data_IF_032541306860
#
_entry.id   IF_032541306860
#
_cell.length_a   1.000
_cell.length_b   1.000
_cell.length_c   1.000
_cell.angle_alpha   90.00
_cell.angle_beta   90.00
_cell.angle_gamma   90.00
#
_symmetry.space_group_name_H-M   'P 1'
#
loop_
_entity.id
_entity.type
_entity.pdbx_description
1 polymer ?
#
# COMPACT_ATOMS: atom_id res chain seq x y z
N UNK A 1 4.83 22.43 -16.94
CA UNK A 1 5.14 22.70 -15.51
C UNK A 1 6.19 22.22 -15.08
N UNK A 2 7.43 22.21 -13.90
CA UNK A 2 8.66 22.10 -13.71
C UNK A 2 8.33 20.46 -13.07
N UNK A 3 8.78 19.45 -13.57
CA UNK A 3 9.00 17.90 -13.07
C UNK A 3 8.85 17.83 -11.76
N UNK A 4 7.81 17.28 -10.31
CA UNK A 4 8.28 17.25 -8.94
C UNK A 4 9.53 16.06 -8.96
N UNK A 5 10.70 16.75 -8.05
CA UNK A 5 11.73 15.84 -8.08
C UNK A 5 11.51 14.94 -6.85
N UNK A 6 11.95 13.52 -7.28
CA UNK A 6 12.20 12.59 -6.28
C UNK A 6 13.39 11.57 -5.35
N UNK A 7 13.33 11.20 -4.31
CA UNK A 7 14.08 10.42 -4.28
C UNK A 7 13.40 8.73 -3.98
N UNK A 8 13.96 7.56 -4.56
CA UNK A 8 13.08 6.27 -4.00
C UNK A 8 14.34 5.70 -2.82
N UNK A 9 13.56 5.38 -1.61
CA UNK A 9 14.11 4.58 -1.15
C UNK A 9 13.90 3.11 -1.45
N UNK A 10 14.65 2.16 -1.21
CA UNK A 10 14.99 0.88 -1.19
C UNK A 10 15.05 0.39 -2.90
N UNK A 11 15.85 1.86 -3.46
CA UNK A 11 15.87 1.20 -4.97
C UNK A 11 16.16 0.01 -5.65
N UNK A 12 17.20 -0.61 -5.16
CA UNK A 12 18.03 -2.02 -5.50
C UNK A 12 16.55 -2.87 -5.34
N UNK A 13 15.69 -2.82 -4.66
CA UNK A 13 14.77 -3.93 -4.65
C UNK A 13 13.49 -3.98 -5.68
N UNK A 14 12.65 -5.23 -5.49
CA UNK A 14 12.07 -5.80 -6.39
C UNK A 14 11.06 -4.01 -6.96
N UNK A 15 10.21 -3.68 -6.05
CA UNK A 15 9.58 -2.72 -5.96
C UNK A 15 10.58 -1.03 -6.59
N UNK A 16 11.34 -0.88 -6.02
CA UNK A 16 12.48 0.55 -6.41
C UNK A 16 12.75 -0.18 -7.43
N UNK A 17 12.94 -0.95 -8.26
CA UNK A 17 13.27 -0.98 -9.88
C UNK A 17 11.81 -0.51 -10.38
N UNK A 18 10.58 -1.04 -9.55
CA UNK A 18 9.55 -0.55 -10.94
C UNK A 18 9.29 0.66 -10.70
N UNK A 19 9.37 1.17 -9.45
CA UNK A 19 9.45 2.90 -9.42
C UNK A 19 10.16 3.73 -10.38
N UNK A 20 11.30 3.13 -10.00
CA UNK A 20 11.97 3.45 -10.78
C UNK A 20 11.84 3.59 -12.07
N UNK A 21 11.99 2.22 -12.84
CA UNK A 21 11.34 2.15 -14.19
C UNK A 21 10.05 3.32 -14.74
N UNK A 22 9.25 3.03 -14.05
CA UNK A 22 7.48 4.17 -14.23
C UNK A 22 7.63 5.58 -14.30
N UNK A 23 9.15 5.69 -13.11
CA UNK A 23 9.23 6.98 -12.71
C UNK A 23 9.76 8.11 -13.67
N UNK A 24 10.84 6.81 -14.65
CA UNK A 24 11.44 7.82 -15.07
C UNK A 24 11.06 8.09 -16.58
N UNK A 25 9.92 7.44 -16.81
CA UNK A 25 8.77 7.82 -18.12
C UNK A 25 7.94 8.91 -17.67
N UNK A 26 7.42 9.27 -16.46
CA UNK A 26 6.30 10.45 -16.04
C UNK A 26 7.52 11.45 -16.28
N UNK A 27 6.49 12.12 -17.30
CA UNK A 27 7.00 13.68 -17.71
C UNK A 27 6.92 14.82 -16.50
N UNK A 28 5.92 14.13 -15.58
CA UNK A 28 5.77 15.03 -14.52
C UNK A 28 6.72 15.21 -12.63
N UNK A 29 7.37 13.49 -13.71
CA UNK A 29 8.26 13.05 -12.32
C UNK A 29 10.00 13.64 -12.41
N UNK A 30 11.00 13.80 -11.92
CA UNK A 30 12.40 13.21 -12.12
C UNK A 30 13.13 12.76 -10.45
N UNK A 31 13.54 11.80 -10.89
CA UNK A 31 14.02 10.95 -9.97
C UNK A 31 15.31 11.60 -10.35
N UNK A 32 15.54 12.29 -8.77
CA UNK A 32 17.24 12.93 -8.40
C UNK A 32 18.19 12.13 -7.50
N UNK A 33 17.29 11.12 -6.39
CA UNK A 33 18.26 10.15 -6.22
C UNK A 33 17.88 8.55 -5.93
N UNK A 34 18.74 7.51 -5.84
CA UNK A 34 18.00 6.39 -5.71
C UNK A 34 19.05 5.77 -4.41
N UNK A 35 18.29 5.63 -3.27
CA UNK A 35 18.62 5.24 -1.78
C UNK A 35 18.94 3.38 -1.83
N UNK A 36 19.67 2.81 -1.12
CA UNK A 36 19.11 1.14 -0.88
C UNK A 36 20.29 1.58 0.75
N UNK A 37 20.67 -0.09 0.86
CA UNK A 37 20.81 -0.55 2.36
C UNK A 37 22.65 0.44 1.78
N UNK A 38 23.53 0.06 2.99
CA UNK A 38 25.02 0.75 2.56
C UNK A 38 25.39 -0.49 2.43
N UNK A 39 24.94 -1.78 2.77
CA UNK A 39 25.41 -2.97 2.24
C UNK A 39 24.98 -3.64 1.06
N UNK A 40 24.24 -2.69 0.16
CA UNK A 40 24.02 -3.09 -1.12
C UNK A 40 24.79 -3.42 -2.26
N UNK A 41 24.77 -4.67 -2.56
CA UNK A 41 25.91 -4.93 -3.45
C UNK A 41 25.65 -4.59 -5.32
N UNK A 42 24.50 -3.50 -5.34
CA UNK A 42 24.05 -2.82 -6.08
C UNK A 42 24.79 -0.87 -6.29
N UNK A 43 25.15 -0.78 -5.34
CA UNK A 43 25.40 0.45 -4.77
C UNK A 43 26.56 0.84 -5.88
N UNK A 44 26.35 2.16 -6.49
CA UNK A 44 26.99 2.86 -7.56
C UNK A 44 27.01 2.42 -9.06
N UNK A 45 26.39 1.19 -9.22
CA UNK A 45 25.15 0.99 -10.00
C UNK A 45 24.09 2.17 -10.98
N UNK A 46 24.48 2.70 -11.93
CA UNK A 46 23.01 3.30 -11.95
C UNK A 46 21.52 2.95 -12.41
N UNK A 47 20.92 3.41 -11.09
CA UNK A 47 19.63 3.20 -11.19
C UNK A 47 18.28 2.48 -12.51
N UNK A 48 18.59 3.65 -13.29
CA UNK A 48 18.14 3.30 -14.91
C UNK A 48 17.88 1.78 -15.08
N UNK A 49 19.81 1.55 -15.62
CA UNK A 49 20.34 0.77 -15.94
C UNK A 49 19.94 -0.36 -14.78
N UNK A 50 19.71 -0.32 -13.85
CA UNK A 50 19.57 -1.28 -12.50
C UNK A 50 17.58 -1.96 -13.02
N UNK A 51 17.02 -0.62 -13.36
CA UNK A 51 15.46 -0.88 -13.38
C UNK A 51 15.43 -1.63 -14.92
N UNK A 52 16.14 -1.82 -15.80
CA UNK A 52 16.08 -2.36 -17.18
C UNK A 52 15.80 -1.14 -18.40
N UNK A 53 15.70 0.30 -17.60
CA UNK A 53 15.48 1.67 -18.66
C UNK A 53 16.59 1.83 -19.34
N UNK A 54 16.64 3.43 -19.63
CA UNK A 54 17.74 3.89 -20.12
C UNK A 54 18.59 4.35 -18.65
N UNK A 55 19.79 4.87 -19.15
CA UNK A 55 20.57 5.33 -18.15
C UNK A 55 20.07 6.55 -17.53
N UNK A 56 19.84 7.09 -16.32
CA UNK A 56 18.98 8.12 -15.60
C UNK A 56 21.02 8.85 -15.08
N UNK A 57 21.86 8.26 -15.34
CA UNK A 57 22.58 9.01 -14.39
C UNK A 57 22.78 9.63 -12.75
N UNK A 58 21.83 8.24 -12.27
CA UNK A 58 21.46 8.47 -10.84
C UNK A 58 21.93 7.18 -10.04
N UNK A 59 23.16 7.35 -9.97
CA UNK A 59 23.74 5.93 -8.81
C UNK A 59 22.84 5.90 -7.86
N UNK A 60 22.69 4.25 -7.29
CA UNK A 60 22.32 3.51 -6.31
C UNK A 60 23.12 4.09 -4.85
N UNK A 61 22.79 4.98 -4.17
CA UNK A 61 23.60 5.33 -2.80
C UNK A 61 23.08 4.72 -1.40
N UNK A 62 24.29 5.03 -0.27
CA UNK A 62 23.95 4.42 0.59
C UNK A 62 23.19 5.29 1.56
N UNK A 63 22.90 6.60 1.02
CA UNK A 63 22.41 7.92 1.55
C UNK A 63 22.05 8.79 1.06
N UNK A 64 20.50 9.75 1.47
CA UNK A 64 20.28 10.58 0.85
C UNK A 64 20.89 11.88 1.07
N UNK A 65 21.65 12.20 -0.24
CA UNK A 65 22.33 13.26 -0.75
C UNK A 65 22.52 14.16 -0.83
N UNK A 66 20.87 14.68 -1.30
CA UNK A 66 19.79 16.14 -1.79
C UNK A 66 19.22 15.89 -1.54
N UNK A 67 18.57 17.28 -1.91
CA UNK A 67 16.88 17.49 -1.24
C UNK A 67 15.66 17.37 -2.41
N UNK A 68 14.78 16.19 -2.17
CA UNK A 68 13.59 16.12 -3.24
C UNK A 68 13.09 16.59 -2.65
N UNK A 69 11.62 16.81 -3.84
CA UNK A 69 10.13 17.01 -2.98
C UNK A 69 9.36 16.19 -2.45
N UNK A 70 9.98 15.08 -2.53
CA UNK A 70 9.14 13.81 -2.10
C UNK A 70 10.27 12.97 -1.83
N UNK A 71 9.94 12.04 -1.01
CA UNK A 71 10.73 10.24 -0.81
C UNK A 71 9.65 9.40 -1.23
N UNK A 72 10.14 8.46 -1.57
CA UNK A 72 8.85 7.23 -1.49
C UNK A 72 9.97 6.02 -0.70
N UNK A 73 9.07 5.62 -0.04
CA UNK A 73 9.93 4.31 0.31
C UNK A 73 9.38 3.32 0.62
N UNK A 74 9.41 1.56 -0.23
CA UNK A 74 9.23 0.55 -0.60
C UNK A 74 10.97 -0.45 0.17
N UNK A 75 10.74 0.00 1.69
CA UNK A 75 12.59 -0.77 2.44
C UNK A 75 11.53 -1.71 3.22
N UNK A 76 12.10 -1.87 4.37
CA UNK A 76 12.24 -2.83 5.38
C UNK A 76 11.46 -1.73 6.46
N UNK A 77 10.88 -2.36 7.68
CA UNK A 77 10.44 -1.44 8.53
C UNK A 77 11.79 -0.58 9.25
N UNK A 78 13.18 -1.25 9.90
CA UNK A 78 13.86 -0.76 10.16
C UNK A 78 14.80 0.58 9.55
N UNK A 79 14.16 -0.07 7.96
CA UNK A 79 15.16 1.14 6.93
C UNK A 79 13.50 2.16 6.92
N UNK A 80 12.50 2.33 7.10
CA UNK A 80 11.45 3.04 6.95
C UNK A 80 11.53 4.44 8.11
N UNK A 81 12.39 3.25 9.04
CA UNK A 81 12.66 4.73 10.80
C UNK A 81 13.61 5.91 10.17
N UNK A 82 14.61 4.87 9.57
CA UNK A 82 16.35 5.52 9.74
C UNK A 82 15.21 7.07 8.20
N UNK A 83 14.62 6.65 7.28
CA UNK A 83 14.29 7.31 6.48
C UNK A 83 13.32 8.59 6.99
N UNK A 84 12.33 8.01 7.53
CA UNK A 84 11.46 9.03 8.62
C UNK A 84 11.80 10.17 9.00
N UNK A 85 13.28 9.42 9.60
CA UNK A 85 13.97 10.68 10.37
C UNK A 85 14.67 12.04 9.64
N UNK A 86 15.27 11.54 8.38
CA UNK A 86 15.92 11.70 7.70
C UNK A 86 14.97 12.69 6.78
N UNK A 87 13.84 12.27 6.60
CA UNK A 87 13.09 13.23 5.88
C UNK A 87 12.30 14.34 6.80
N UNK A 88 12.07 13.95 8.58
CA UNK A 88 11.32 14.67 9.56
C UNK A 88 12.50 15.87 9.56
N UNK A 89 14.05 15.25 9.47
CA UNK A 89 15.27 16.27 9.62
C UNK A 89 15.45 17.48 8.29
N UNK A 90 15.24 17.36 7.30
CA UNK A 90 14.90 18.13 6.05
C UNK A 90 13.74 18.54 5.52
N UNK A 91 12.86 18.34 5.95
CA UNK A 91 11.47 18.87 6.04
C UNK A 91 10.80 18.33 4.49
N UNK A 92 10.92 16.84 4.39
CA UNK A 92 10.81 16.55 2.67
C UNK A 92 9.95 15.37 3.49
N UNK A 93 8.72 15.82 2.38
CA UNK A 93 7.26 14.91 2.28
C UNK A 93 7.85 13.46 1.97
N UNK A 94 6.95 12.57 2.95
CA UNK A 94 7.29 10.96 3.07
C UNK A 94 6.13 10.30 2.22
N UNK A 95 6.49 9.85 1.38
CA UNK A 95 5.27 8.53 0.58
C UNK A 95 5.61 7.35 1.55
N UNK A 96 5.18 6.61 2.37
CA UNK A 96 5.76 5.35 3.11
C UNK A 96 4.68 4.20 2.85
N UNK A 97 4.99 3.59 1.74
CA UNK A 97 4.69 2.03 1.61
C UNK A 97 5.00 0.41 2.31
N UNK A 98 5.91 1.03 3.22
CA UNK A 98 6.72 -0.52 3.93
C UNK A 98 5.66 -0.32 5.00
N UNK A 99 5.29 -2.12 5.05
CA UNK A 99 4.49 -2.67 5.83
C UNK A 99 5.11 -3.30 7.05
N UNK A 100 4.28 -3.81 7.97
CA UNK A 100 4.91 -4.67 9.63
C UNK A 100 5.56 -3.45 10.47
N UNK A 101 5.62 -2.43 10.44
CA UNK A 101 5.66 -1.75 11.36
C UNK A 101 5.27 -1.94 12.79
N UNK A 102 6.02 -1.62 13.80
CA UNK A 102 5.20 -1.79 15.27
C UNK A 102 4.73 -0.87 15.59
N UNK A 103 4.17 -0.70 16.79
CA UNK A 103 3.83 0.45 17.25
C UNK A 103 3.94 1.57 17.79
N UNK A 104 5.57 1.63 18.33
CA UNK A 104 6.33 2.46 18.50
C UNK A 104 6.95 3.34 16.65
N UNK A 105 6.90 2.50 15.79
CA UNK A 105 7.38 3.33 14.68
C UNK A 105 5.61 3.51 13.69
N UNK A 106 4.91 3.63 14.23
CA UNK A 106 3.87 3.58 13.85
C UNK A 106 3.48 5.02 14.68
N UNK A 107 3.58 5.12 16.32
CA UNK A 107 3.74 6.43 16.94
C UNK A 107 4.48 7.71 16.60
N UNK A 108 5.61 7.12 16.12
CA UNK A 108 6.66 8.25 15.52
C UNK A 108 6.52 8.93 13.84
N UNK A 109 5.71 7.76 13.18
CA UNK A 109 5.20 8.23 12.17
C UNK A 109 3.76 9.31 12.19
N UNK A 110 3.00 9.18 13.28
CA UNK A 110 1.63 9.73 13.99
C UNK A 110 2.74 10.95 14.09
N UNK A 111 3.67 11.20 15.02
CA UNK A 111 4.51 12.45 15.49
C UNK A 111 4.60 12.72 14.17
N UNK A 112 5.74 12.63 13.54
CA UNK A 112 6.43 13.20 12.26
C UNK A 112 5.55 13.60 11.37
N UNK A 113 4.33 12.92 11.18
CA UNK A 113 2.92 13.95 10.59
C UNK A 113 2.71 15.21 11.09
N UNK A 114 3.18 15.51 12.35
CA UNK A 114 2.20 17.30 12.42
C UNK A 114 3.53 18.01 12.12
N UNK A 115 4.72 17.57 11.43
CA UNK A 115 5.97 18.29 10.79
C UNK A 115 6.13 18.16 9.45
N UNK A 116 5.83 17.27 9.00
CA UNK A 116 5.90 16.81 7.31
C UNK A 116 4.63 16.22 6.64
N UNK A 117 4.30 16.27 5.57
CA UNK A 117 3.21 15.89 4.73
C UNK A 117 4.19 13.79 4.76
N UNK A 118 2.90 13.12 5.45
CA UNK A 118 3.46 11.73 5.41
C UNK A 118 2.34 11.07 4.35
N UNK A 119 2.14 10.27 3.25
CA UNK A 119 1.05 9.78 2.90
C UNK A 119 1.51 8.42 3.20
N UNK A 120 0.92 7.33 4.08
CA UNK A 120 1.04 6.23 4.55
C UNK A 120 -0.21 5.51 4.71
N UNK A 121 -0.04 3.70 3.76
CA UNK A 121 -1.06 2.99 3.28
C UNK A 121 -0.48 1.73 3.31
N UNK A 122 -1.74 1.12 3.50
CA UNK A 122 -1.13 -1.22 3.82
C UNK A 122 -1.22 -1.22 2.47
N UNK A 123 -1.02 -0.48 1.22
CA UNK A 123 -1.27 -0.53 -0.10
C UNK A 123 -1.70 0.73 -1.05
N UNK A 124 -0.66 0.66 -1.84
CA UNK A 124 -0.40 1.70 -2.86
C UNK A 124 -1.53 1.61 -4.23
N UNK A 125 -1.52 0.24 -4.28
CA UNK A 125 -2.76 0.40 -5.51
C UNK A 125 -3.97 1.21 -5.49
N UNK A 126 -4.22 1.84 -6.51
CA UNK A 126 -5.14 2.98 -6.47
C UNK A 126 -6.30 2.04 -7.15
N UNK A 127 -6.65 0.73 -6.92
CA UNK A 127 -7.77 0.19 -7.53
C UNK A 127 -8.01 -0.54 -6.22
N UNK A 128 -7.10 -0.91 -5.20
CA UNK A 128 -7.51 -1.67 -4.34
C UNK A 128 -8.17 -0.95 -3.16
N UNK A 129 -7.34 0.30 -3.34
CA UNK A 129 -8.35 1.88 -2.38
C UNK A 129 -9.67 2.24 -2.70
N UNK A 130 -9.97 2.37 -4.02
CA UNK A 130 -11.50 2.31 -4.34
C UNK A 130 -11.97 1.29 -4.22
N UNK A 131 -11.69 0.17 -4.31
CA UNK A 131 -12.20 -0.88 -3.43
C UNK A 131 -12.74 -0.97 -1.83
N UNK A 132 -11.51 -0.63 -1.26
CA UNK A 132 -12.48 -0.32 0.27
C UNK A 132 -13.17 0.56 0.40
N UNK A 133 -12.80 1.95 -0.65
CA UNK A 133 -14.17 2.59 -0.32
C UNK A 133 -15.08 2.43 -1.08
N UNK A 134 -15.49 1.62 -1.85
CA UNK A 134 -16.89 0.70 -1.95
C UNK A 134 -17.04 -0.15 -1.11
N UNK A 135 -16.57 -0.91 -0.51
CA UNK A 135 -17.40 -1.94 0.22
C UNK A 135 -16.85 -0.97 1.26
N UNK A 136 -16.63 -0.04 1.73
CA UNK A 136 -17.23 1.07 3.01
C UNK A 136 -18.82 1.56 2.92
N UNK A 137 -19.11 1.96 2.01
CA UNK A 137 -20.07 2.76 1.13
C UNK A 137 -21.17 1.31 0.73
N UNK A 138 -21.13 0.41 0.12
CA UNK A 138 -21.93 -1.14 0.25
C UNK A 138 -22.57 -1.47 2.11
N UNK A 139 -20.81 -1.51 2.88
CA UNK A 139 -21.54 -2.16 3.79
C UNK A 139 -22.58 -0.64 4.88
N UNK A 140 -22.46 0.24 4.54
CA UNK A 140 -23.78 1.29 4.90
C UNK A 140 -24.81 1.69 4.81
N UNK A 141 -24.66 0.89 3.63
CA UNK A 141 -26.54 0.53 2.71
C UNK A 141 -26.89 -0.34 3.20
N UNK A 142 -26.18 -1.94 3.35
CA UNK A 142 -26.86 -3.39 3.28
C UNK A 142 -26.61 -3.14 4.81
N UNK A 143 -25.59 -2.92 5.77
CA UNK A 143 -26.12 -2.99 7.32
C UNK A 143 -27.67 -2.70 7.53
N UNK A 144 -28.55 -2.25 7.30
CA UNK A 144 -29.93 -1.96 7.40
C UNK A 144 -30.64 -2.60 6.68
N UNK A 145 -30.50 -4.16 6.37
CA UNK A 145 -31.43 -4.95 5.75
C UNK A 145 -32.03 -5.72 7.13
N UNK A 146 -32.99 -5.81 7.03
CA UNK A 146 -33.60 -6.85 7.96
C UNK A 146 -33.19 -8.30 8.14
N UNK A 147 -32.71 -9.17 7.06
CA UNK A 147 -32.78 -10.05 7.07
C UNK A 147 -31.27 -10.33 7.39
N UNK A 148 -30.27 -9.04 7.49
CA UNK A 148 -28.72 -9.15 7.39
C UNK A 148 -28.07 -9.24 6.37
N UNK A 149 -26.96 -9.00 6.52
CA UNK A 149 -26.06 -9.79 5.70
C UNK A 149 -24.78 -10.26 5.85
N UNK A 150 -24.28 -10.91 5.28
CA UNK A 150 -23.02 -11.68 5.28
C UNK A 150 -22.03 -11.70 4.28
N UNK A 151 -20.97 -11.21 5.57
CA UNK A 151 -19.76 -11.21 4.58
C UNK A 151 -18.40 -11.89 4.58
N UNK A 152 -18.16 -12.43 3.27
CA UNK A 152 -16.94 -13.41 3.24
C UNK A 152 -15.44 -12.45 2.19
N UNK A 153 -14.40 -12.68 2.91
CA UNK A 153 -13.56 -12.16 1.86
C UNK A 153 -12.71 -13.42 1.59
N UNK A 154 -12.47 -13.47 0.40
CA UNK A 154 -11.68 -14.51 -0.46
C UNK A 154 -10.54 -13.84 -0.97
N UNK A 155 -9.58 -14.11 -0.57
CA UNK A 155 -7.50 -13.77 -1.14
C UNK A 155 -7.18 -14.61 -1.71
N UNK A 156 -6.46 -13.88 -2.83
CA UNK A 156 -5.17 -15.41 -3.76
C UNK A 156 -4.19 -14.59 -3.80
N UNK A 157 -3.18 -14.89 -3.40
CA UNK A 157 -1.63 -14.74 -3.77
C UNK A 157 -1.00 -15.71 -4.04
N UNK A 158 0.45 -15.64 -4.83
CA UNK A 158 1.61 -16.35 -5.17
C UNK A 158 1.35 -17.14 -4.09
N UNK A 159 2.25 -18.74 -3.96
CA UNK A 159 3.28 -19.46 -3.21
C UNK A 159 3.89 -19.28 -2.15
N UNK A 160 4.47 -17.98 -2.26
CA UNK A 160 5.41 -17.81 -1.81
C UNK A 160 4.99 -16.54 -0.59
N UNK A 161 3.85 -16.28 -0.03
CA UNK A 161 3.27 -15.49 0.12
C UNK A 161 3.20 -16.26 2.01
N UNK A 162 4.56 -15.83 2.83
CA UNK A 162 3.87 -16.20 3.98
C UNK A 162 2.75 -16.30 5.40
N UNK A 163 1.94 -14.54 5.26
CA UNK A 163 1.15 -14.44 5.73
C UNK A 163 -0.41 -14.70 5.07
N UNK A 164 -1.10 -15.09 5.97
CA UNK A 164 -2.49 -15.49 5.84
C UNK A 164 -3.48 -14.87 6.86
N UNK A 165 -4.63 -14.76 6.36
CA UNK A 165 -4.95 -13.54 5.33
C UNK A 165 -3.72 -12.57 4.99
N UNK A 166 -4.06 -11.83 3.91
CA UNK A 166 -3.23 -10.82 3.74
C UNK A 166 -3.51 -9.48 4.44
N UNK A 167 -2.76 -8.72 4.53
CA UNK A 167 -2.84 -7.61 5.42
C UNK A 167 -4.17 -6.39 4.32
N UNK A 168 -3.87 -7.13 2.96
CA UNK A 168 -4.78 -6.17 2.94
C UNK A 168 -6.45 -7.04 2.88
N UNK A 169 -6.54 -7.83 2.79
CA UNK A 169 -7.75 -8.71 3.06
C UNK A 169 -8.03 -8.50 4.67
N UNK A 170 -7.01 -8.44 5.75
CA UNK A 170 -7.71 -7.86 6.97
C UNK A 170 -8.29 -6.63 6.74
N UNK A 171 -7.68 -5.55 6.19
CA UNK A 171 -7.87 -4.09 5.98
C UNK A 171 -9.18 -4.10 5.58
N UNK A 172 -9.62 -4.58 4.57
CA UNK A 172 -11.12 -4.65 3.90
C UNK A 172 -11.86 -4.83 5.33
N UNK A 173 -11.46 -6.29 6.02
CA UNK A 173 -12.37 -6.88 7.22
C UNK A 173 -12.63 -5.50 8.26
N UNK A 174 -11.40 -4.62 8.36
CA UNK A 174 -11.16 -3.93 9.45
C UNK A 174 -12.27 -2.76 9.30
N UNK A 175 -12.12 -2.50 7.97
CA UNK A 175 -13.49 -1.06 7.12
C UNK A 175 -14.98 -1.64 7.55
N UNK A 176 -15.14 -2.78 7.22
CA UNK A 176 -16.46 -3.61 6.91
C UNK A 176 -16.83 -3.59 9.00
N UNK A 177 -16.13 -3.96 8.89
CA UNK A 177 -16.72 -4.27 10.09
C UNK A 177 -16.80 -3.18 11.14
N UNK A 178 -15.93 -2.00 10.57
CA UNK A 178 -16.33 -0.55 11.32
C UNK A 178 -17.71 -0.14 10.69
N UNK A 179 -17.74 0.01 10.12
CA UNK A 179 -19.15 0.10 9.15
C UNK A 179 -20.48 -0.46 9.28
N UNK A 180 -20.54 -2.17 9.35
CA UNK A 180 -21.39 -2.45 10.02
C UNK A 180 -21.48 -2.66 11.07
N UNK A 181 -20.23 -3.50 11.93
CA UNK A 181 -20.52 -3.69 13.01
C UNK A 181 -20.31 -5.13 13.54
N UNK A 182 -19.73 -5.94 12.67
CA UNK A 182 -19.05 -7.36 12.67
C UNK A 182 -18.13 -7.12 14.21
N UNK A 183 -17.92 -8.35 14.70
CA UNK A 183 -16.87 -8.32 16.07
C UNK A 183 -16.19 -9.60 15.39
N UNK A 184 -16.67 -10.35 14.92
CA UNK A 184 -16.04 -11.51 14.73
C UNK A 184 -15.20 -11.89 13.60
N UNK A 185 -14.19 -12.11 13.65
CA UNK A 185 -13.32 -12.65 12.41
C UNK A 185 -12.80 -14.38 12.31
N UNK A 186 -13.55 -14.79 10.96
CA UNK A 186 -13.18 -16.41 10.91
C UNK A 186 -12.45 -16.33 9.79
N UNK A 187 -11.32 -17.25 10.37
CA UNK A 187 -9.92 -17.47 9.11
C UNK A 187 -10.38 -19.17 8.70
N UNK A 188 -10.92 -19.30 7.74
CA UNK A 188 -11.75 -20.58 7.10
C UNK A 188 -12.53 -21.10 7.69
N UNK A 189 -13.27 -22.12 7.58
CA UNK A 189 -14.17 -22.98 7.88
C UNK A 189 -13.50 -24.73 7.87
N UNK A 190 -13.77 -25.39 8.49
CA UNK A 190 -13.20 -26.98 8.54
C UNK A 190 -14.38 -27.91 9.03
N UNK A 191 -14.93 -28.79 8.40
CA UNK A 191 -15.63 -29.74 8.94
C UNK A 191 -17.29 -29.59 8.97
N UNK A 192 -18.04 -30.09 10.06
CA UNK A 192 -19.22 -29.54 11.16
C UNK A 192 -18.95 -28.14 11.81
N UNK A 193 -19.39 -27.14 11.15
CA UNK A 193 -18.64 -25.66 12.12
C UNK A 193 -20.08 -25.41 12.34
N UNK A 194 -21.43 -25.98 12.42
CA UNK A 194 -23.01 -25.36 12.35
C UNK A 194 -23.22 -24.24 11.53
N UNK A 195 -24.29 -23.68 11.36
CA UNK A 195 -25.00 -22.44 10.80
C UNK A 195 -24.24 -21.14 11.32
N UNK A 196 -23.40 -20.28 10.11
CA UNK A 196 -22.83 -19.18 10.13
C UNK A 196 -23.57 -18.04 10.99
N UNK A 197 -23.29 -17.54 12.01
CA UNK A 197 -23.48 -16.07 12.16
C UNK A 197 -23.74 -14.66 11.23
N UNK A 198 -24.75 -14.33 11.63
CA UNK A 198 -24.42 -12.79 10.87
C UNK A 198 -23.37 -11.98 11.46
N UNK A 199 -23.00 -12.22 12.79
CA UNK A 199 -22.21 -10.78 12.94
C UNK A 199 -20.16 -11.04 12.87
N UNK A 200 -20.33 -12.37 11.83
CA UNK A 200 -19.07 -12.51 11.45
C UNK A 200 -18.76 -12.29 10.10
N UNK A 201 -17.02 -12.00 10.35
CA UNK A 201 -16.55 -11.95 9.06
C UNK A 201 -15.80 -13.04 8.43
N UNK A 202 -15.53 -14.22 7.33
CA UNK A 202 -15.10 -14.87 7.04
C UNK A 202 -13.83 -14.13 6.29
N UNK A 203 -12.85 -15.21 6.21
CA UNK A 203 -11.97 -15.37 5.64
C UNK A 203 -10.97 -16.47 4.67
N UNK A 204 -11.16 -16.35 3.58
CA UNK A 204 -10.36 -17.47 2.74
C UNK A 204 -9.19 -17.21 1.87
N UNK A 205 -7.81 -17.71 2.43
CA UNK A 205 -6.72 -17.30 1.63
C UNK A 205 -6.21 -18.36 0.97
N UNK A 206 -6.17 -18.16 -0.29
CA UNK A 206 -5.90 -19.47 -1.27
C UNK A 206 -4.05 -18.83 -1.96
N UNK A 207 -3.24 -19.63 -1.82
CA UNK A 207 -1.72 -19.84 -2.30
C UNK A 207 -1.51 -20.48 -3.23
N UNK A 208 -1.26 -19.89 -4.40
CA UNK A 208 -0.95 -20.17 -6.09
C UNK A 208 -0.49 -19.56 -6.61
N UNK A 209 0.55 -20.54 -7.58
CA UNK A 209 1.27 -19.92 -8.61
C UNK A 209 2.23 -18.60 -8.26
N UNK A 210 1.96 -17.77 -9.24
CA UNK A 210 2.70 -16.53 -9.16
C UNK A 210 2.24 -15.27 -8.98
N UNK A 211 0.11 -15.27 -8.54
CA UNK A 211 -0.18 -14.24 -8.12
C UNK A 211 -0.08 -13.25 -7.09
N UNK A 212 0.14 -12.06 -8.21
CA UNK A 212 0.52 -10.89 -6.91
C UNK A 212 -0.70 -10.13 -6.43
N UNK A 213 -1.90 -10.92 -6.38
CA UNK A 213 -2.66 -10.34 -5.58
C UNK A 213 -4.31 -10.31 -5.91
N UNK A 214 -5.14 -11.10 -5.35
CA UNK A 214 -6.68 -10.61 -6.09
C UNK A 214 -7.27 -11.00 -3.98
N UNK A 215 -8.40 -10.43 -4.37
CA UNK A 215 -9.41 -9.99 -3.18
C UNK A 215 -10.96 -9.74 -3.74
N UNK A 216 -11.55 -10.69 -3.47
CA UNK A 216 -13.08 -10.67 -3.84
C UNK A 216 -14.29 -10.34 -2.36
N UNK A 217 -14.36 -9.38 -1.88
CA UNK A 217 -16.04 -9.22 -1.14
C UNK A 217 -17.24 -9.77 -1.00
N UNK A 218 -17.58 -10.62 -0.75
CA UNK A 218 -18.89 -10.86 -1.06
C UNK A 218 -19.62 -10.37 0.14
N UNK A 219 -20.56 -9.78 -0.17
CA UNK A 219 -22.24 -9.15 0.41
C UNK A 219 -23.52 -9.87 0.06
N UNK A 220 -23.64 -11.19 0.88
CA UNK A 220 -24.66 -12.41 0.73
C UNK A 220 -25.90 -11.86 1.61
N UNK A 221 -26.90 -11.63 0.90
CA UNK A 221 -28.69 -11.53 1.15
C UNK A 221 -29.06 -12.86 0.75
N UNK A 222 -30.27 -12.39 1.11
CA UNK A 222 -31.31 -13.75 0.99
C UNK A 222 -31.38 -12.91 -0.60
N UNK A 223 -31.71 -13.92 -1.85
CA UNK A 223 -32.15 -13.96 -2.96
C UNK A 223 -31.08 -13.29 -3.81
N UNK A 224 -29.96 -12.19 -3.30
CA UNK A 224 -28.95 -11.88 -4.01
C UNK A 224 -27.59 -11.82 -3.78
N UNK A 225 -26.53 -11.29 -4.12
CA UNK A 225 -24.88 -11.17 -3.63
C UNK A 225 -24.36 -10.27 -4.51
N UNK A 226 -23.95 -9.32 -3.61
CA UNK A 226 -22.96 -8.23 -4.17
C UNK A 226 -21.43 -8.81 -3.79
N UNK A 227 -21.08 -8.38 -5.08
CA UNK A 227 -19.58 -9.20 -5.11
C UNK A 227 -18.55 -8.03 -5.86
N UNK A 228 -17.26 -7.18 -4.81
CA UNK A 228 -16.77 -6.38 -5.03
C UNK A 228 -15.27 -7.12 -5.26
N UNK A 229 -14.32 -7.25 -6.67
CA UNK A 229 -13.27 -8.17 -7.20
C UNK A 229 -12.30 -6.85 -7.23
N UNK A 230 -11.00 -6.93 -6.90
CA UNK A 230 -10.02 -6.40 -7.56
C UNK A 230 -8.78 -7.39 -7.31
N UNK A 231 -7.91 -7.23 -8.52
CA UNK A 231 -6.86 -7.89 -9.09
C UNK A 231 -5.80 -7.23 -9.94
N UNK A 232 -4.68 -7.60 -8.92
CA UNK A 232 -3.56 -6.91 -9.71
C UNK A 232 -2.62 -8.05 -10.50
N UNK A 233 -2.62 -7.79 -12.03
CA UNK A 233 -2.17 -7.90 -13.07
C UNK A 233 -0.29 -8.38 -12.61
N UNK A 234 0.21 -7.19 -12.08
CA UNK A 234 1.90 -7.22 -11.89
C UNK A 234 2.15 -6.04 -10.65
N UNK A 235 3.15 -5.98 -10.45
CA UNK A 235 3.24 -4.96 -9.41
C UNK A 235 3.05 -3.36 -9.35
N UNK A 236 3.12 -3.24 -11.02
CA UNK A 236 2.86 -1.80 -10.79
C UNK A 236 1.82 -0.66 -10.86
N UNK A 237 1.30 -1.68 -10.46
CA UNK A 237 -0.11 -1.01 -9.52
C UNK A 237 0.00 -0.22 -8.27
N UNK A 238 0.91 -0.49 -7.62
CA UNK A 238 1.43 -0.38 -6.34
C UNK A 238 2.19 0.77 -6.36
N UNK A 239 3.59 0.27 -7.46
CA UNK A 239 4.23 1.78 -7.73
C UNK A 239 3.54 2.72 -8.63
N UNK A 240 2.62 2.95 -9.56
CA UNK A 240 2.20 3.86 -10.20
C UNK A 240 1.40 4.89 -8.88
N UNK A 241 0.72 4.24 -8.19
CA UNK A 241 -0.05 4.39 -6.92
C UNK A 241 0.96 5.64 -6.05
N UNK A 242 2.05 4.88 -5.76
CA UNK A 242 2.98 5.77 -5.03
C UNK A 242 3.93 6.85 -5.61
N UNK A 243 3.74 6.82 -7.32
CA UNK A 243 4.36 7.79 -7.64
C UNK A 243 3.39 9.04 -7.69
N UNK A 244 2.10 8.26 -7.80
CA UNK A 244 0.99 9.73 -7.54
C UNK A 244 0.86 10.30 -6.36
N UNK A 245 1.17 9.42 -5.42
CA UNK A 245 1.22 9.82 -3.91
C UNK A 245 2.28 10.53 -3.58
N UNK A 246 3.35 10.55 -4.43
CA UNK A 246 4.42 11.15 -4.07
C UNK A 246 3.97 13.00 -4.93
N UNK A 247 3.32 12.51 -6.16
CA UNK A 247 2.29 14.28 -6.56
C UNK A 247 2.29 14.75 -6.03
N UNK A 248 1.34 14.36 -4.66
CA UNK A 248 0.33 14.89 -3.81
C UNK A 248 1.04 15.08 -3.00
N UNK A 249 1.85 14.52 -2.14
CA UNK A 249 2.89 14.73 -1.07
C UNK A 249 3.08 15.75 -1.07
N UNK A 250 4.28 16.32 -2.61
CA UNK A 250 4.95 17.49 -2.13
C UNK A 250 4.09 18.55 -2.75
N UNK A 251 2.86 18.50 -2.60
CA UNK A 251 2.32 19.74 -2.58
C UNK A 251 1.47 20.21 -1.70
N UNK A 252 1.68 19.45 -0.27
CA UNK A 252 0.83 19.13 0.85
C UNK A 252 1.15 19.66 2.18
N UNK A 253 0.54 20.13 3.22
CA UNK A 253 1.30 20.73 4.32
C UNK A 253 1.44 19.68 5.00
N UNK A 254 2.39 20.21 6.51
CA UNK A 254 2.07 18.88 7.57
C UNK A 254 1.02 17.96 7.54
N UNK A 255 1.18 16.90 7.87
CA UNK A 255 -0.37 15.72 7.66
C UNK A 255 0.21 14.39 7.66
N UNK A 256 -0.97 13.67 8.12
CA UNK A 256 -1.00 12.11 7.65
C UNK A 256 -1.81 12.05 6.88
N UNK A 257 -1.79 11.35 5.27
CA UNK A 257 -2.52 11.10 4.81
C UNK A 257 -2.53 9.79 4.20
N UNK A 258 -3.94 9.23 3.69
CA UNK A 258 -4.23 8.01 3.02
C UNK A 258 -4.07 8.15 1.96
N UNK A 259 -4.21 6.76 0.83
CA UNK A 259 -4.29 6.75 -0.68
C UNK A 259 -5.74 7.22 -1.17
N UNK A 260 -6.68 7.29 -0.09
CA UNK A 260 -8.05 7.96 -0.31
C UNK A 260 -7.73 9.26 -0.60
N UNK A 261 -7.20 10.45 0.24
CA UNK A 261 -6.61 11.34 -0.25
C UNK A 261 -6.24 11.90 -0.88
N UNK A 262 -5.01 11.08 -1.53
CA UNK A 262 -3.93 11.19 -2.75
C UNK A 262 -5.49 11.08 -4.19
N UNK A 263 -6.28 10.03 -4.11
CA UNK A 263 -7.50 9.58 -4.85
C UNK A 263 -9.07 10.66 -4.76
N UNK A 264 -9.14 11.35 -3.96
CA UNK A 264 -9.88 12.31 -3.99
C UNK A 264 -11.30 11.74 -3.07
N UNK A 265 -11.02 10.36 -2.78
CA UNK A 265 -12.15 9.29 -2.32
C UNK A 265 -12.95 9.68 -0.95
#
# INVERSE_FOLDING_TARGET
>A
MTPTTIAIHGAAGRMGRRLVALGSIDPELKIVAAVDSPSSPDLGKDAGLLAGTVELHVPIAGALNVQPQAVIDFSVPHAAEQILQICLSRQVPLVLATTGCNDAQKAQIHLAAQTIPIVWSPSMSTTVNLAMKLCATAGAVLKQMASGVDVEIIERHHRMKEDSPSGTALKFGEIIAGVMGQQVHRHGREGQVGRRPQHEIGYHAVRTGDNPGEHTIVFGLLGETLEITVKATNRDCYALGALAAAKFAACQGPGLYSMSDVLGL
#
